data_IF_852543845522
#
_entry.id   IF_852543845522
#
_cell.length_a   1.000
_cell.length_b   1.000
_cell.length_c   1.000
_cell.angle_alpha   90.00
_cell.angle_beta   90.00
_cell.angle_gamma   90.00
#
_symmetry.space_group_name_H-M   'P 1'
#
loop_
_entity.id
_entity.type
_entity.pdbx_description
1 polymer ?
#
# COMPACT_ATOMS: atom_id res chain seq x y z
N UNK A 1 16.65 10.34 -5.30
CA UNK A 1 16.98 11.40 -5.05
C UNK A 1 16.98 11.18 -3.58
N UNK A 2 16.14 11.02 -2.93
CA UNK A 2 15.94 11.01 -1.60
C UNK A 2 17.31 9.75 -0.90
N UNK A 3 17.22 8.72 -1.51
CA UNK A 3 18.14 8.00 -1.45
C UNK A 3 19.53 8.40 -1.22
N UNK A 4 19.94 8.91 -2.16
CA UNK A 4 21.27 9.89 -2.45
C UNK A 4 21.68 10.78 -0.87
N UNK A 5 20.56 11.41 -0.54
CA UNK A 5 20.73 12.55 -0.04
C UNK A 5 20.86 11.79 1.80
N UNK A 6 19.66 11.12 2.15
CA UNK A 6 19.98 10.35 3.19
C UNK A 6 21.38 9.64 3.50
N UNK A 7 22.24 8.84 2.69
CA UNK A 7 23.54 8.74 2.36
C UNK A 7 24.49 9.58 2.47
N UNK A 8 24.17 10.72 2.06
CA UNK A 8 24.89 12.49 2.21
C UNK A 8 25.16 12.42 3.56
N UNK A 9 24.35 12.40 4.04
CA UNK A 9 23.99 12.62 5.28
C UNK A 9 24.91 12.55 6.47
N UNK A 10 24.78 10.71 6.24
CA UNK A 10 25.24 9.59 6.93
C UNK A 10 26.50 9.94 6.72
N UNK A 11 26.98 10.08 5.64
CA UNK A 11 28.63 10.38 5.49
C UNK A 11 29.44 11.82 5.72
N UNK A 12 28.33 12.98 6.11
CA UNK A 12 29.08 14.33 6.02
C UNK A 12 28.96 14.63 7.83
N UNK A 13 27.49 13.89 8.40
CA UNK A 13 26.85 14.88 9.48
C UNK A 13 27.65 13.75 10.49
N UNK A 14 27.85 12.34 10.67
CA UNK A 14 27.87 11.82 11.79
C UNK A 14 26.33 11.90 12.88
N UNK A 15 25.69 11.70 12.51
CA UNK A 15 24.59 11.99 13.25
C UNK A 15 24.26 11.31 14.52
N UNK A 16 23.71 11.87 16.06
CA UNK A 16 23.64 11.20 16.87
C UNK A 16 22.50 10.26 16.54
N UNK A 17 22.43 9.04 17.86
CA UNK A 17 21.81 8.06 17.30
C UNK A 17 20.73 8.06 17.03
N UNK A 18 19.71 8.94 17.46
CA UNK A 18 18.00 9.00 17.42
C UNK A 18 18.05 9.93 16.19
N UNK A 19 18.84 10.62 15.22
CA UNK A 19 19.11 11.36 13.77
C UNK A 19 19.21 10.04 12.89
N UNK A 20 19.98 9.19 13.70
CA UNK A 20 20.29 7.92 12.25
C UNK A 20 19.12 6.81 12.09
N UNK A 21 18.54 6.79 13.48
CA UNK A 21 17.16 6.12 13.23
C UNK A 21 16.25 6.90 12.49
N UNK A 22 15.64 7.88 12.89
CA UNK A 22 14.78 8.59 11.59
C UNK A 22 15.27 8.81 10.60
N UNK A 23 16.50 8.99 9.88
CA UNK A 23 17.40 8.92 8.80
C UNK A 23 17.31 7.45 7.88
N UNK A 24 17.68 6.48 8.60
CA UNK A 24 17.82 5.13 8.36
C UNK A 24 15.85 4.44 8.31
N UNK A 25 14.95 4.86 8.68
CA UNK A 25 13.67 4.93 8.69
C UNK A 25 12.76 5.69 7.29
N UNK A 26 13.48 6.68 7.13
CA UNK A 26 13.25 7.80 6.20
C UNK A 26 13.60 6.73 4.88
N UNK A 27 14.81 6.67 4.42
CA UNK A 27 15.34 5.34 3.75
C UNK A 27 14.36 4.34 3.50
N UNK A 28 14.54 3.79 4.33
CA UNK A 28 13.50 2.17 4.23
C UNK A 28 11.86 2.48 3.79
N UNK A 29 11.34 3.41 4.56
CA UNK A 29 9.72 4.02 3.79
C UNK A 29 9.79 4.48 2.51
N UNK A 30 11.18 5.51 2.28
CA UNK A 30 10.95 6.07 0.63
C UNK A 30 11.06 4.67 -0.27
N UNK A 31 11.67 3.62 -0.35
CA UNK A 31 11.23 2.33 -0.70
C UNK A 31 9.88 1.64 -0.57
N UNK A 32 9.40 1.86 0.45
CA UNK A 32 7.93 1.19 0.27
C UNK A 32 7.10 2.21 -0.25
N UNK A 33 7.07 3.35 -0.21
CA UNK A 33 5.71 4.48 -0.66
C UNK A 33 6.38 4.22 -2.05
N UNK A 34 7.78 3.95 -3.12
CA UNK A 34 7.80 3.73 -4.01
C UNK A 34 7.29 2.54 -4.57
N UNK A 35 7.28 1.26 -4.08
CA UNK A 35 6.42 0.18 -4.51
C UNK A 35 5.09 0.03 -4.46
N UNK A 36 4.48 1.01 -3.05
CA UNK A 36 2.94 1.15 -2.75
C UNK A 36 2.75 1.89 -4.31
N UNK A 37 3.36 3.21 -4.96
CA UNK A 37 2.82 3.54 -6.31
C UNK A 37 3.18 2.65 -6.98
N UNK A 38 4.20 1.92 -7.08
CA UNK A 38 4.05 0.97 -8.59
C UNK A 38 3.00 0.23 -8.41
N UNK A 39 1.86 -0.44 -7.58
CA UNK A 39 1.19 -0.74 -7.62
C UNK A 39 -0.44 -0.06 -7.83
N UNK A 40 0.09 1.22 -7.44
CA UNK A 40 -1.20 2.11 -7.79
C UNK A 40 -1.05 2.33 -9.38
N UNK A 41 -0.51 2.25 -9.75
CA UNK A 41 -0.19 2.44 -11.41
C UNK A 41 -0.45 0.98 -12.10
N UNK A 42 -0.12 0.17 -11.44
CA UNK A 42 -0.91 -1.25 -11.57
C UNK A 42 -2.37 -1.51 -11.80
N UNK A 43 -2.97 -1.19 -10.76
CA UNK A 43 -4.17 -0.65 -10.66
C UNK A 43 -4.81 -0.22 -11.52
N UNK A 44 -4.39 1.19 -11.56
CA UNK A 44 -5.28 1.68 -12.67
C UNK A 44 -5.15 1.64 -14.41
N UNK A 45 -3.77 0.73 -14.74
CA UNK A 45 -3.58 0.44 -16.28
C UNK A 45 -4.40 -1.14 -15.73
N UNK A 46 -4.85 -1.62 -15.13
CA UNK A 46 -5.87 -2.94 -15.20
C UNK A 46 -7.20 -2.06 -15.36
N UNK A 47 -7.60 -1.41 -14.70
CA UNK A 47 -9.06 -0.23 -14.46
C UNK A 47 -9.15 0.26 -15.79
N UNK A 48 -8.44 0.73 -16.48
CA UNK A 48 -8.24 1.42 -18.01
C UNK A 48 -8.70 0.21 -18.87
N UNK A 49 -7.91 -0.93 -18.98
CA UNK A 49 -8.81 -2.26 -19.60
C UNK A 49 -9.70 -2.83 -19.54
N UNK A 50 -10.28 -3.13 -18.06
CA UNK A 50 -11.36 -3.35 -17.71
C UNK A 50 -12.58 -2.50 -18.24
N UNK A 51 -12.93 -1.33 -18.32
CA UNK A 51 -13.39 -0.54 -18.84
C UNK A 51 -13.56 -0.80 -20.67
N UNK A 52 -12.56 -1.16 -20.89
CA UNK A 52 -12.54 -1.42 -22.50
C UNK A 52 -13.15 -2.79 -23.00
N UNK A 53 -14.00 -3.33 -21.23
CA UNK A 53 -14.38 -4.73 -21.90
C UNK A 53 -15.53 -4.99 -21.20
N UNK A 54 -16.35 -6.15 -21.39
CA UNK A 54 -17.82 -6.53 -21.24
C UNK A 54 -17.50 -6.40 -19.60
N UNK A 55 -18.67 -5.71 -18.96
CA UNK A 55 -18.63 -5.20 -17.62
C UNK A 55 -18.39 -6.82 -16.25
N UNK A 56 -17.97 -6.63 -15.51
CA UNK A 56 -17.74 -7.63 -14.99
C UNK A 56 -18.78 -6.78 -13.27
N UNK A 57 -19.38 -7.42 -12.92
CA UNK A 57 -20.51 -6.54 -12.17
C UNK A 57 -19.85 -6.87 -11.17
N UNK A 58 -19.29 -7.84 -10.38
CA UNK A 58 -18.36 -7.84 -8.97
C UNK A 58 -17.06 -6.95 -8.92
N UNK A 59 -16.50 -6.49 -9.91
CA UNK A 59 -15.81 -5.44 -9.91
C UNK A 59 -15.88 -4.04 -9.39
N UNK A 60 -17.20 -3.93 -9.03
CA UNK A 60 -17.74 -2.55 -8.13
C UNK A 60 -17.43 -3.32 -6.47
N UNK A 61 -17.13 -4.52 -6.05
CA UNK A 61 -16.55 -4.90 -4.83
C UNK A 61 -14.90 -4.35 -3.97
N UNK A 62 -14.40 -3.71 -5.25
CA UNK A 62 -12.87 -3.15 -5.39
C UNK A 62 -12.95 -1.90 -4.40
N UNK A 63 -14.45 -1.24 -4.63
CA UNK A 63 -14.57 0.19 -4.46
C UNK A 63 -14.67 0.39 -2.64
N UNK A 64 -15.18 -0.09 -2.31
CA UNK A 64 -14.96 0.20 -0.31
C UNK A 64 -13.70 -0.16 -0.29
N UNK A 65 -12.92 -1.32 -0.69
CA UNK A 65 -11.28 -1.42 -0.10
C UNK A 65 -10.83 -0.58 -0.48
N UNK A 66 -10.65 0.18 -1.85
CA UNK A 66 -10.01 1.35 -2.60
C UNK A 66 -10.05 2.20 -1.87
N UNK A 67 -11.66 2.42 -1.20
CA UNK A 67 -11.49 3.88 -0.35
C UNK A 67 -10.92 3.52 1.02
N UNK A 68 -10.92 2.68 1.74
CA UNK A 68 -10.61 2.33 2.78
C UNK A 68 -8.72 2.66 2.82
N UNK A 69 -8.50 1.83 1.64
CA UNK A 69 -6.69 2.17 1.32
C UNK A 69 -6.13 3.25 1.07
N UNK A 70 -7.61 4.36 0.54
CA UNK A 70 -6.91 5.97 0.17
C UNK A 70 -7.16 6.36 1.91
N UNK A 71 -7.96 5.86 2.44
CA UNK A 71 -8.13 6.89 4.16
C UNK A 71 -6.79 6.12 4.82
N UNK A 72 -6.53 5.08 5.08
CA UNK A 72 -5.23 4.66 6.17
C UNK A 72 -4.29 5.24 5.02
N UNK A 73 -4.17 5.39 3.66
CA UNK A 73 -2.47 5.96 3.45
C UNK A 73 -2.75 7.42 3.48
N UNK A 74 -3.70 7.83 3.79
CA UNK A 74 -3.64 9.14 4.25
C UNK A 74 -3.17 10.02 5.72
N UNK A 75 -3.92 8.95 6.70
CA UNK A 75 -3.83 8.75 8.32
C UNK A 75 -2.49 8.17 8.59
N UNK A 76 -1.69 7.44 7.75
CA UNK A 76 -0.27 6.66 7.79
C UNK A 76 0.71 8.18 7.50
N UNK A 77 0.49 8.53 6.29
CA UNK A 77 1.70 9.43 5.99
C UNK A 77 1.73 10.75 6.94
N UNK A 78 0.34 11.25 7.29
CA UNK A 78 -0.14 12.53 8.24
C UNK A 78 0.92 12.19 9.66
N UNK A 79 0.53 11.03 10.13
CA UNK A 79 1.36 10.23 11.51
C UNK A 79 2.65 10.63 11.34
N UNK A 80 2.99 9.54 10.28
CA UNK A 80 5.02 9.84 9.96
C UNK A 80 5.20 11.05 9.67
N UNK A 81 4.97 12.09 8.60
CA UNK A 81 4.84 13.38 8.98
C UNK A 81 5.53 14.26 9.91
N UNK A 82 4.73 13.76 11.04
CA UNK A 82 4.92 14.28 12.45
C UNK A 82 5.81 13.49 13.05
N UNK A 83 6.11 12.32 12.74
CA UNK A 83 6.71 11.01 13.95
C UNK A 83 5.68 10.97 14.66
N UNK A 84 4.44 11.22 14.80
CA UNK A 84 3.60 10.85 15.87
C UNK A 84 3.41 9.40 15.95
N UNK A 85 4.16 9.24 17.27
CA UNK A 85 4.10 7.57 16.91
C UNK A 85 2.72 6.88 18.01
N UNK A 86 1.96 7.46 18.59
CA UNK A 86 0.86 7.40 19.07
C UNK A 86 -0.41 7.11 18.61
N UNK A 87 -0.36 7.87 17.47
CA UNK A 87 -1.42 8.22 16.18
C UNK A 87 -0.81 6.76 15.21
N UNK A 88 -0.13 6.45 15.16
CA UNK A 88 0.83 5.10 14.53
C UNK A 88 0.01 4.03 14.75
N UNK A 89 0.24 3.80 16.16
CA UNK A 89 0.30 2.83 17.19
C UNK A 89 -1.74 2.43 17.04
N UNK A 90 -2.25 3.65 17.03
CA UNK A 90 -3.92 3.52 16.66
C UNK A 90 -4.26 3.45 15.34
N UNK A 91 -3.31 3.06 14.40
CA UNK A 91 -3.61 3.19 12.77
C UNK A 91 -3.23 1.18 12.88
N UNK A 92 -2.52 0.48 13.57
CA UNK A 92 -2.29 -0.59 13.47
C UNK A 92 -3.08 -1.77 13.21
N UNK A 93 -4.42 -1.89 14.09
CA UNK A 93 -5.67 -2.49 13.94
C UNK A 93 -6.18 -2.28 12.67
N UNK A 94 -6.53 -1.03 12.27
CA UNK A 94 -6.88 -0.69 11.07
C UNK A 94 -6.13 -1.25 9.54
N UNK A 95 -4.65 -1.03 9.58
CA UNK A 95 -4.17 -1.66 8.86
C UNK A 95 -4.17 -3.22 9.02
N UNK A 96 -4.54 -4.01 9.84
CA UNK A 96 -4.20 -5.30 9.76
C UNK A 96 -5.75 -5.87 9.74
N UNK A 97 -6.75 -5.03 9.58
CA UNK A 97 -7.92 -5.24 8.96
C UNK A 97 -7.82 -4.67 7.48
N UNK A 98 -7.26 -3.72 6.88
CA UNK A 98 -7.62 -3.30 5.37
C UNK A 98 -6.84 -4.88 5.09
N UNK A 99 -5.74 -5.04 4.98
CA UNK A 99 -5.11 -6.30 4.28
C UNK A 99 -5.89 -7.55 4.64
N UNK A 100 -6.35 -7.93 5.74
CA UNK A 100 -7.51 -9.03 5.28
C UNK A 100 -8.95 -8.42 4.56
N UNK A 101 -9.34 -7.45 4.39
CA UNK A 101 -10.34 -7.06 3.00
C UNK A 101 -9.41 -7.15 2.06
N UNK A 102 -8.38 -6.84 2.10
CA UNK A 102 -8.05 -6.84 0.29
C UNK A 102 -7.47 -8.07 -0.13
N UNK A 103 -7.01 -9.08 0.92
CA UNK A 103 -7.27 -11.05 0.71
C UNK A 103 -8.66 -11.10 0.31
N UNK A 104 -9.54 -10.99 0.99
CA UNK A 104 -10.75 -11.91 0.97
C UNK A 104 -11.14 -11.24 -0.43
N UNK A 105 -11.14 -9.73 -1.22
CA UNK A 105 -11.37 -9.23 -2.46
C UNK A 105 -10.95 -10.24 -3.47
N UNK A 106 -9.61 -10.78 -2.99
CA UNK A 106 -8.96 -11.40 -4.07
C UNK A 106 -9.57 -13.06 -4.17
N UNK A 107 -9.56 -13.35 -2.61
CA UNK A 107 -10.06 -14.59 -3.03
C UNK A 107 -11.63 -14.37 -3.73
N UNK A 108 -12.43 -13.80 -3.60
CA UNK A 108 -13.88 -13.28 -4.56
C UNK A 108 -13.73 -13.28 -5.58
N UNK A 109 -12.44 -12.76 -5.77
CA UNK A 109 -12.17 -12.12 -7.77
C UNK A 109 -11.51 -13.52 -8.11
N UNK A 110 -11.38 -14.48 -7.48
CA UNK A 110 -10.64 -15.95 -7.63
C UNK A 110 -11.81 -17.06 -7.77
N UNK A 111 -12.87 -16.83 -7.28
CA UNK A 111 -13.74 -17.68 -7.54
C UNK A 111 -15.12 -17.36 -9.15
N UNK A 112 -14.56 -16.15 -9.70
CA UNK A 112 -15.34 -15.66 -10.65
C UNK A 112 -15.28 -16.46 -11.96
N UNK A 113 -13.92 -17.25 -12.45
CA UNK A 113 -13.80 -17.47 -13.20
C UNK A 113 -14.72 -18.81 -13.92
N UNK A 114 -15.29 -19.21 -12.92
CA UNK A 114 -16.78 -20.41 -13.16
C UNK A 114 -17.68 -19.57 -14.02
N UNK A 115 -17.97 -18.51 -13.87
CA UNK A 115 -19.20 -17.73 -13.92
C UNK A 115 -18.80 -17.22 -15.29
N UNK A 116 -17.09 -16.37 -15.88
CA UNK A 116 -16.67 -15.50 -16.61
C UNK A 116 -16.19 -16.48 -17.56
N UNK A 117 -16.78 -17.99 -17.96
CA UNK A 117 -15.90 -18.62 -18.93
C UNK A 117 -15.52 -17.75 -20.30
N UNK A 118 -16.06 -16.86 -20.74
CA UNK A 118 -16.09 -16.05 -22.06
C UNK A 118 -15.24 -14.58 -21.71
N UNK A 119 -14.61 -13.95 -20.68
CA UNK A 119 -14.18 -13.46 -20.32
C UNK A 119 -13.31 -13.52 -18.86
N UNK A 120 -12.16 -14.45 -19.08
CA UNK A 120 -11.69 -15.10 -18.02
C UNK A 120 -10.20 -13.61 -18.22
N UNK A 121 -10.07 -13.09 -19.86
CA UNK A 121 -8.64 -12.04 -18.92
C UNK A 121 -9.46 -10.78 -18.52
N UNK A 122 -10.44 -10.29 -18.21
CA UNK A 122 -11.47 -9.72 -17.44
C UNK A 122 -10.86 -9.71 -16.18
N UNK A 123 -11.42 -11.21 -15.74
CA UNK A 123 -11.10 -11.98 -13.98
C UNK A 123 -9.79 -12.02 -13.87
N UNK A 124 -8.77 -12.42 -14.62
CA UNK A 124 -7.66 -12.11 -14.22
C UNK A 124 -6.81 -10.60 -13.68
N UNK A 125 -7.54 -9.84 -14.87
CA UNK A 125 -7.37 -8.20 -14.14
C UNK A 125 -7.35 -8.11 -12.57
N UNK A 126 -9.13 -8.09 -12.67
CA UNK A 126 -9.38 -8.47 -11.29
C UNK A 126 -8.89 -9.05 -10.04
N UNK A 127 -8.32 -10.27 -10.40
CA UNK A 127 -7.40 -10.73 -9.56
C UNK A 127 -6.15 -9.93 -9.20
N UNK A 128 -5.88 -9.45 -10.09
CA UNK A 128 -4.34 -9.01 -10.11
C UNK A 128 -4.87 -7.44 -9.49
N UNK A 129 -6.12 -6.68 -9.10
CA UNK A 129 -6.01 -5.51 -8.70
C UNK A 129 -6.41 -6.08 -7.12
N UNK A 130 -7.22 -6.62 -6.61
CA UNK A 130 -6.62 -7.12 -5.44
C UNK A 130 -5.44 -7.66 -4.90
N UNK A 131 -5.04 -8.35 -5.77
CA UNK A 131 -3.41 -8.66 -5.19
C UNK A 131 -2.45 -7.60 -5.02
N UNK A 132 -2.57 -6.61 -5.69
CA UNK A 132 -1.82 -5.18 -5.99
C UNK A 132 -2.51 -4.11 -4.55
N UNK A 133 -3.79 -4.61 -4.15
CA UNK A 133 -3.94 -3.61 -3.03
C UNK A 133 -3.52 -4.36 -1.66
N UNK A 134 -3.44 -5.92 -1.76
CA UNK A 134 -2.80 -6.56 -0.72
C UNK A 134 -1.43 -6.21 -0.39
N UNK A 135 -0.40 -5.72 -1.45
CA UNK A 135 0.34 -5.38 -1.51
C UNK A 135 0.99 -3.94 -1.34
N UNK A 136 -0.31 -2.95 -1.36
CA UNK A 136 0.02 -1.87 -0.76
C UNK A 136 -0.33 -1.85 0.83
N UNK A 137 -1.31 -2.74 1.45
CA UNK A 137 -1.55 -2.86 2.50
C UNK A 137 -0.28 -3.02 2.92
N UNK A 138 -0.21 -4.22 3.14
CA UNK A 138 1.50 -4.67 3.31
C UNK A 138 2.69 -3.55 3.28
N UNK A 139 2.56 -3.01 2.66
CA UNK A 139 3.43 -1.92 2.58
C UNK A 139 3.51 -0.89 3.36
N UNK A 140 2.09 -0.11 3.63
CA UNK A 140 1.35 0.99 4.28
C UNK A 140 1.73 0.03 5.91
N UNK A 141 1.35 -0.97 6.70
CA UNK A 141 1.46 -1.71 7.70
C UNK A 141 3.57 -1.28 7.94
N UNK A 142 4.36 -2.01 6.74
CA UNK A 142 5.62 -1.48 6.70
C UNK A 142 6.35 -0.20 7.30
N UNK A 143 5.64 0.59 7.20
CA UNK A 143 5.42 2.23 6.69
C UNK A 143 5.24 2.49 8.04
N UNK A 144 4.11 1.89 8.43
CA UNK A 144 3.71 2.54 10.01
C UNK A 144 4.51 2.04 10.98
N UNK A 145 5.32 0.61 10.69
CA UNK A 145 5.83 -0.01 11.66
C UNK A 145 7.93 0.46 11.58
N UNK A 146 8.11 1.10 10.52
CA UNK A 146 9.00 2.05 10.73
C UNK A 146 9.32 3.48 10.76
N UNK A 147 7.99 4.06 10.82
CA UNK A 147 7.30 5.16 11.72
C UNK A 147 7.59 4.94 12.86
N UNK A 148 6.87 3.57 13.41
CA UNK A 148 6.90 3.58 15.34
C UNK A 148 8.32 3.40 15.70
N UNK A 149 9.61 2.74 15.13
CA UNK A 149 10.98 2.39 15.61
C UNK A 149 11.35 4.13 15.11
N UNK A 150 11.13 4.85 14.67
CA UNK A 150 11.58 5.81 14.61
C UNK A 150 11.24 6.85 15.43
N UNK A 151 10.27 6.85 15.95
CA UNK A 151 9.59 7.71 16.65
C UNK A 151 9.60 7.59 18.59
N UNK A 152 10.25 6.00 18.57
CA UNK A 152 10.82 5.50 19.99
C UNK A 152 11.96 5.58 19.83
#
# INVERSE_FOLDING_TARGET
>A
VYKRQGLHLLAFFSPVASDLKVVLASLRMSSMYERIGDEAVTIAKRANRLNKRPRIREAALADPVYREMAEQFRAVNKAVSSWDGEALKVLVPALEDLAGHAASLTEAFACLPEQYQDNLVSVADLIFVGRSLERMAEGLQKVAAEGLYAAS
#
